data_IF_290560356989
#
_entry.id   IF_290560356989
#
_cell.length_a   1.000
_cell.length_b   1.000
_cell.length_c   1.000
_cell.angle_alpha   90.00
_cell.angle_beta   90.00
_cell.angle_gamma   90.00
#
_symmetry.space_group_name_H-M   'P 1'
#
loop_
_entity.id
_entity.type
_entity.pdbx_description
1 polymer ?
#
# COMPACT_ATOMS: atom_id res chain seq x y z
N UNK A 1 4.47 2.77 16.98
CA UNK A 1 5.26 3.15 15.63
C UNK A 1 5.37 4.44 14.82
N UNK A 2 3.63 5.12 14.75
CA UNK A 2 3.13 5.14 13.74
C UNK A 2 2.57 6.66 13.82
N UNK A 3 2.34 6.98 15.19
CA UNK A 3 1.49 8.57 15.64
C UNK A 3 2.78 9.44 14.77
N UNK A 4 4.24 9.37 14.75
CA UNK A 4 5.21 10.37 14.43
C UNK A 4 5.29 10.66 12.73
N UNK A 5 5.26 9.25 11.76
CA UNK A 5 5.26 9.61 11.09
C UNK A 5 4.38 9.81 10.52
N UNK A 6 2.53 9.61 10.46
CA UNK A 6 1.07 10.12 10.14
C UNK A 6 1.30 12.24 10.61
N UNK A 7 2.00 12.21 11.51
CA UNK A 7 1.99 13.63 11.95
C UNK A 7 3.31 14.64 10.85
N UNK A 8 4.26 13.99 10.63
CA UNK A 8 5.04 14.17 9.61
C UNK A 8 4.77 14.57 8.20
N UNK A 9 3.74 13.39 8.19
CA UNK A 9 3.04 12.92 6.53
C UNK A 9 2.15 13.95 6.54
N UNK A 10 1.43 15.05 7.59
CA UNK A 10 0.71 16.08 7.51
C UNK A 10 1.50 17.55 7.38
N UNK A 11 2.88 17.38 8.11
CA UNK A 11 3.52 18.65 7.67
C UNK A 11 4.03 18.69 6.18
N UNK A 12 4.62 17.73 5.61
CA UNK A 12 5.46 17.51 4.49
C UNK A 12 4.18 17.66 3.27
N UNK A 13 2.89 17.02 3.55
CA UNK A 13 1.71 17.18 2.21
C UNK A 13 0.62 17.63 2.84
N UNK A 14 0.89 19.43 2.73
CA UNK A 14 -0.40 19.98 3.22
C UNK A 14 -1.64 19.66 2.19
N UNK A 15 -2.56 18.98 2.78
CA UNK A 15 -4.13 18.59 2.24
C UNK A 15 -4.55 19.42 0.63
N UNK A 16 -4.82 19.05 -0.20
CA UNK A 16 -5.21 19.71 -1.52
C UNK A 16 -6.61 20.44 -0.70
N UNK A 17 -7.14 21.68 -0.70
CA UNK A 17 -8.17 22.20 -0.76
C UNK A 17 -9.17 21.03 -0.92
N UNK A 18 -10.14 20.09 -0.16
CA UNK A 18 -11.07 19.53 -0.05
C UNK A 18 -10.96 17.89 0.27
N UNK A 19 -9.27 17.52 0.55
CA UNK A 19 -8.62 16.53 1.10
C UNK A 19 -9.44 16.13 2.38
N UNK A 20 -10.12 14.99 2.97
CA UNK A 20 -10.69 14.45 3.95
C UNK A 20 -9.75 13.23 4.65
N UNK A 21 -9.96 12.82 5.90
CA UNK A 21 -9.46 11.94 6.47
C UNK A 21 -9.49 10.43 5.50
N UNK A 22 -10.46 10.57 4.58
CA UNK A 22 -10.25 8.97 3.85
C UNK A 22 -9.48 9.15 2.81
N UNK A 23 -8.79 10.57 2.30
CA UNK A 23 -7.99 10.90 1.67
C UNK A 23 -6.74 10.19 1.89
N UNK A 24 -6.13 10.70 3.48
CA UNK A 24 -4.97 10.26 3.77
C UNK A 24 -4.78 8.47 3.83
N UNK A 25 -5.89 7.96 4.22
CA UNK A 25 -6.09 6.49 3.93
C UNK A 25 -5.71 5.82 2.99
N UNK A 26 -5.98 7.04 2.08
CA UNK A 26 -6.10 6.15 0.27
C UNK A 26 -4.22 6.52 -0.29
N UNK A 27 -4.09 7.90 0.20
CA UNK A 27 -2.67 8.14 0.08
C UNK A 27 -1.56 6.90 0.72
N UNK A 28 -1.70 6.95 2.02
CA UNK A 28 -1.16 5.65 2.39
C UNK A 28 -1.61 4.41 1.97
N UNK A 29 -2.27 3.99 1.75
CA UNK A 29 -2.49 2.30 1.11
C UNK A 29 -1.77 2.37 -0.21
N UNK A 30 -1.99 3.64 -0.86
CA UNK A 30 -1.21 3.69 -2.10
C UNK A 30 0.75 3.66 -2.33
N UNK A 31 1.07 4.31 -1.26
CA UNK A 31 2.57 4.33 -0.73
C UNK A 31 2.88 2.83 -0.40
N UNK A 32 2.30 2.27 0.63
CA UNK A 32 2.71 1.30 0.62
C UNK A 32 2.24 -0.12 -0.13
N UNK A 33 1.37 -0.40 -1.06
CA UNK A 33 1.21 -1.11 -2.41
C UNK A 33 2.09 -0.94 -3.38
N UNK A 34 2.44 0.02 -3.75
CA UNK A 34 3.62 0.75 -4.48
C UNK A 34 5.26 0.01 -4.15
N UNK A 35 5.62 0.50 -2.84
CA UNK A 35 6.62 0.10 -1.96
C UNK A 35 6.39 -1.36 -1.63
N UNK A 36 5.36 -2.12 -2.51
CA UNK A 36 5.42 -3.84 -1.97
C UNK A 36 5.51 -4.48 -0.83
N UNK A 37 4.74 -3.69 -0.24
CA UNK A 37 4.19 -4.04 1.01
C UNK A 37 2.85 -4.87 1.22
N UNK A 38 2.71 -6.04 1.94
CA UNK A 38 1.75 -7.09 1.50
C UNK A 38 0.20 -6.06 1.66
N UNK A 39 -0.48 -6.46 0.80
CA UNK A 39 -1.93 -6.03 1.01
C UNK A 39 -2.86 -6.46 2.58
N UNK A 40 -2.28 -7.64 2.79
CA UNK A 40 -2.81 -7.81 4.31
C UNK A 40 -2.00 -7.28 4.99
N UNK A 41 -1.45 -6.38 5.05
CA UNK A 41 -0.86 -5.79 6.36
C UNK A 41 -1.28 -4.26 5.94
N UNK A 42 -1.39 -3.67 4.77
CA UNK A 42 -2.39 -2.42 4.26
C UNK A 42 -3.67 -2.51 5.14
N UNK A 43 -4.16 -3.85 5.07
CA UNK A 43 -5.77 -3.99 5.23
C UNK A 43 -5.91 -3.83 6.81
N UNK A 44 -4.93 -4.52 7.59
CA UNK A 44 -4.47 -4.56 9.20
C UNK A 44 -4.59 -3.05 9.60
N UNK A 45 -3.71 -2.22 8.65
CA UNK A 45 -3.51 -0.89 9.29
C UNK A 45 -4.38 0.24 9.22
N UNK A 46 -5.53 -0.56 8.03
CA UNK A 46 -6.48 0.37 7.82
C UNK A 46 -7.42 0.37 8.75
N UNK A 47 -7.48 -1.20 9.64
CA UNK A 47 -8.58 -1.31 10.39
C UNK A 47 -9.89 -2.34 9.15
N UNK A 48 -10.21 -2.87 8.24
CA UNK A 48 -10.85 -3.42 7.36
C UNK A 48 -10.78 -4.60 7.76
N UNK A 49 -12.24 -5.21 8.14
CA UNK A 49 -12.44 -6.55 8.81
C UNK A 49 -12.46 -7.55 8.25
N UNK A 50 -12.55 -6.97 6.37
CA UNK A 50 -12.66 -7.87 5.46
C UNK A 50 -11.39 -7.53 4.09
N UNK A 51 -10.71 -8.22 4.40
CA UNK A 51 -9.40 -7.47 3.05
C UNK A 51 -9.74 -7.80 1.37
N UNK A 52 -10.75 -8.29 1.48
CA UNK A 52 -11.63 -8.39 0.30
C UNK A 52 -12.06 -6.79 0.10
N UNK A 53 -12.26 -5.83 0.66
CA UNK A 53 -12.41 -4.60 0.86
C UNK A 53 -11.30 -3.76 0.18
N UNK A 54 -10.55 -3.92 0.85
CA UNK A 54 -8.64 -3.54 0.81
C UNK A 54 -8.13 -4.03 -0.76
N UNK A 55 -8.55 -5.44 -1.24
CA UNK A 55 -8.02 -5.70 -2.45
C UNK A 55 -9.11 -5.01 -3.71
N UNK A 56 -10.14 -4.97 -3.23
CA UNK A 56 -11.22 -4.59 -4.56
C UNK A 56 -11.09 -3.52 -5.05
N UNK A 57 -10.61 -2.45 -4.20
CA UNK A 57 -10.10 -0.80 -4.32
C UNK A 57 -8.38 -1.11 -4.79
N UNK A 58 -7.47 -1.76 -3.93
CA UNK A 58 -6.17 -1.56 -4.33
C UNK A 58 -5.61 -2.38 -4.93
N UNK A 59 -5.99 -3.43 -5.65
CA UNK A 59 -5.42 -4.43 -6.70
C UNK A 59 -4.66 -4.05 -7.56
N UNK A 60 -5.16 -2.93 -8.27
CA UNK A 60 -4.69 -2.54 -9.28
C UNK A 60 -3.37 -2.10 -8.96
N UNK A 61 -2.77 -1.04 -7.80
CA UNK A 61 -1.18 -0.96 -7.29
C UNK A 61 -0.48 -2.00 -7.01
N UNK A 62 -0.93 -3.35 -6.99
CA UNK A 62 0.28 -4.76 -6.52
C UNK A 62 0.75 -4.80 -7.88
N UNK A 63 2.33 -4.85 -7.50
CA UNK A 63 3.21 -4.72 -8.51
C UNK A 63 2.84 -6.30 -9.72
N UNK A 64 2.97 -6.23 -10.31
CA UNK A 64 2.74 -8.23 -10.95
C UNK A 64 3.34 -9.33 -10.54
N UNK A 65 2.78 -9.75 -9.57
CA UNK A 65 3.39 -10.36 -8.80
C UNK A 65 3.73 -12.02 -9.39
N UNK A 66 3.01 -12.31 -10.50
CA UNK A 66 3.35 -13.23 -11.39
C UNK A 66 5.03 -12.72 -12.15
N UNK A 67 4.89 -11.49 -12.73
CA UNK A 67 6.21 -11.40 -13.34
C UNK A 67 7.07 -11.12 -12.38
N UNK A 68 7.57 -10.80 -11.14
CA UNK A 68 8.53 -11.09 -9.97
C UNK A 68 8.69 -12.39 -9.39
N UNK A 69 7.43 -13.31 -9.48
CA UNK A 69 7.47 -14.69 -9.44
C UNK A 69 8.17 -15.32 -10.11
N UNK A 70 8.02 -15.05 -11.36
CA UNK A 70 9.09 -15.99 -12.50
C UNK A 70 10.66 -15.20 -12.96
N UNK A 71 10.81 -14.28 -12.72
CA UNK A 71 11.79 -13.67 -12.35
C UNK A 71 13.03 -14.32 -11.72
N UNK A 72 11.79 -14.64 -10.22
CA UNK A 72 12.80 -15.21 -9.19
C UNK A 72 12.80 -16.46 -9.65
N UNK A 73 11.85 -17.44 -10.00
CA UNK A 73 12.32 -18.54 -10.61
C UNK A 73 13.82 -18.97 -12.00
N UNK A 74 13.32 -17.78 -12.65
CA UNK A 74 14.39 -17.98 -13.54
C UNK A 74 15.82 -17.01 -13.37
N UNK A 75 15.96 -16.68 -12.01
CA UNK A 75 17.57 -16.62 -11.74
C UNK A 75 17.72 -18.06 -10.87
N UNK A 76 17.02 -18.42 -10.48
CA UNK A 76 17.68 -19.66 -9.60
C UNK A 76 17.73 -21.11 -10.57
N UNK A 77 16.80 -21.17 -11.70
CA UNK A 77 17.16 -22.65 -12.83
C UNK A 77 18.27 -21.84 -14.13
N UNK A 78 18.61 -20.56 -13.74
CA UNK A 78 20.04 -19.98 -14.59
C UNK A 78 21.15 -20.44 -13.86
N UNK A 79 21.83 -20.96 -12.74
CA UNK A 79 22.52 -20.73 -11.38
C UNK A 79 22.67 -22.73 -12.06
#
# INVERSE_FOLDING_TARGET
MESTRTAKLHSVLPPPKGMTLSGYRDLFASVCLEHGIPITDVSEWLGHRNIETTYRVYRHLMPASLTRARNALDHILAT
#
